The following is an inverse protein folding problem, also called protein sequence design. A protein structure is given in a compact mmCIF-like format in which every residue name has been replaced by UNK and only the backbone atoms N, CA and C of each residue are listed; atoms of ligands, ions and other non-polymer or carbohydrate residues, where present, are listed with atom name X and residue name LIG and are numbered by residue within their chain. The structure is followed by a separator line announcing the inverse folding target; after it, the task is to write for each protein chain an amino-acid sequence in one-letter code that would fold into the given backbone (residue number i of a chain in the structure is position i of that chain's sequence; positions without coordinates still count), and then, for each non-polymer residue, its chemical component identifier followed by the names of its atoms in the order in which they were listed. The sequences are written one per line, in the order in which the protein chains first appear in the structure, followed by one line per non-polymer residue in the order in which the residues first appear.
data_IF_671212985858
#
_entry.id   IF_671212985858
#
_cell.length_a   1.000
_cell.length_b   1.000
_cell.length_c   1.000
_cell.angle_alpha   90.00
_cell.angle_beta   90.00
_cell.angle_gamma   90.00
#
_symmetry.space_group_name_H-M   'P 1'
#
loop_
_entity.id
_entity.type
_entity.pdbx_description
1 polymer ?
#
# COMPACT_ATOMS: atom_id res chain seq x y z
N UNK A 1 13.07 20.66 31.35
CA UNK A 1 11.93 19.20 32.03
C UNK A 1 12.19 18.12 30.34
N UNK A 2 12.17 17.33 30.64
CA UNK A 2 12.35 16.44 28.83
C UNK A 2 10.79 16.21 29.26
N UNK A 3 10.31 16.32 28.30
CA UNK A 3 8.52 15.92 28.36
C UNK A 3 9.09 14.21 27.77
N UNK A 4 8.72 13.48 28.86
CA UNK A 4 8.52 11.73 28.80
C UNK A 4 7.68 11.53 27.26
N UNK A 5 8.69 11.82 26.14
CA UNK A 5 7.50 10.98 24.77
C UNK A 5 6.93 9.68 25.27
N UNK A 6 5.48 9.64 25.36
CA UNK A 6 5.06 8.24 25.67
C UNK A 6 4.96 7.58 24.20
N UNK A 7 5.58 6.52 24.68
CA UNK A 7 5.67 5.25 23.38
C UNK A 7 4.39 5.39 22.79
N UNK A 8 4.24 5.36 21.14
CA UNK A 8 3.21 5.33 20.62
C UNK A 8 2.15 3.90 20.98
N UNK A 9 0.52 4.30 20.73
CA UNK A 9 -0.35 3.20 21.57
C UNK A 9 0.17 2.22 20.00
N UNK A 10 -0.20 2.41 18.75
CA UNK A 10 -0.21 1.85 17.18
C UNK A 10 1.81 1.63 17.23
N UNK A 11 2.08 1.12 16.06
CA UNK A 11 2.87 0.75 15.65
C UNK A 11 2.85 1.39 14.26
N UNK A 12 1.85 1.21 13.20
CA UNK A 12 1.22 1.76 12.15
C UNK A 12 0.38 2.70 12.12
N UNK A 13 0.28 3.97 11.52
CA UNK A 13 -1.45 4.15 11.59
C UNK A 13 -1.39 4.50 9.85
N UNK A 14 -2.15 3.77 9.22
CA UNK A 14 -2.29 3.56 7.90
C UNK A 14 -3.27 4.30 7.03
N UNK A 15 -3.00 5.36 6.14
CA UNK A 15 -4.46 6.32 5.80
C UNK A 15 -3.81 6.39 4.78
N UNK A 16 -5.55 5.96 3.80
CA UNK A 16 -5.75 5.77 2.55
C UNK A 16 -7.12 5.33 1.95
N UNK A 17 -6.52 5.07 0.89
CA UNK A 17 -7.80 3.89 -0.18
C UNK A 17 -8.20 2.57 0.87
N UNK A 18 -9.27 2.36 1.35
CA UNK A 18 -9.74 1.22 1.05
C UNK A 18 -11.08 0.92 0.63
N UNK A 19 -10.87 -0.43 0.08
CA UNK A 19 -11.84 -0.71 -1.19
C UNK A 19 -11.84 -2.67 -0.89
N UNK A 20 -13.06 -2.84 -1.64
CA UNK A 20 -13.31 -4.31 -1.71
C UNK A 20 -12.91 -4.37 -2.96
N UNK A 21 -12.05 -5.46 -3.27
CA UNK A 21 -11.44 -6.05 -4.52
C UNK A 21 -12.51 -7.70 -4.91
N UNK A 22 -13.40 -7.51 -5.66
CA UNK A 22 -14.14 -9.08 -6.11
C UNK A 22 -13.22 -9.40 -7.21
N UNK A 23 -12.74 -10.62 -7.03
CA UNK A 23 -11.93 -11.09 -8.08
C UNK A 23 -12.61 -12.56 -8.74
N UNK A 24 -12.62 -12.48 -9.81
CA UNK A 24 -12.63 -13.65 -10.62
C UNK A 24 -11.81 -13.93 -11.42
N UNK A 25 -11.22 -15.80 -11.38
CA UNK A 25 -10.38 -16.46 -12.03
C UNK A 25 -10.81 -18.00 -12.65
N UNK A 26 -10.39 -18.58 -13.56
CA UNK A 26 -9.81 -17.55 -14.85
C UNK A 26 -11.08 -16.86 -15.49
N UNK A 27 -10.52 -15.41 -16.27
CA UNK A 27 -11.82 -15.31 -16.78
C UNK A 27 -11.48 -15.18 -18.51
N UNK A 28 -11.46 -15.25 -19.19
CA UNK A 28 -11.10 -15.69 -20.68
C UNK A 28 -11.84 -14.40 -21.56
N UNK A 29 -13.12 -13.92 -20.63
CA UNK A 29 -13.55 -13.26 -21.59
C UNK A 29 -14.99 -12.47 -20.82
N UNK A 30 -15.91 -11.88 -21.00
CA UNK A 30 -17.18 -11.22 -20.78
C UNK A 30 -17.92 -11.81 -21.46
N UNK A 31 -18.85 -13.27 -20.93
CA UNK A 31 -20.04 -13.40 -22.16
C UNK A 31 -20.99 -12.70 -22.73
N UNK A 32 -21.37 -12.49 -23.99
CA UNK A 32 -22.22 -11.45 -25.09
C UNK A 32 -23.73 -12.03 -24.03
N UNK A 33 -24.53 -10.88 -24.00
CA UNK A 33 -25.86 -10.69 -23.63
C UNK A 33 -26.16 -11.05 -22.19
N UNK A 34 -27.10 -12.24 -22.24
CA UNK A 34 -27.58 -12.81 -20.73
C UNK A 34 -26.99 -14.28 -20.42
N UNK A 35 -25.89 -14.65 -21.18
CA UNK A 35 -25.15 -15.64 -21.12
C UNK A 35 -24.36 -15.60 -20.19
N UNK A 36 -23.51 -16.69 -19.22
CA UNK A 36 -23.18 -17.38 -18.18
C UNK A 36 -21.58 -18.51 -18.45
N UNK A 37 -20.56 -17.47 -18.30
CA UNK A 37 -19.32 -18.24 -18.62
C UNK A 37 -19.07 -18.93 -16.97
N UNK A 38 -18.54 -20.04 -16.68
CA UNK A 38 -18.02 -20.86 -15.49
C UNK A 38 -17.03 -20.61 -15.06
N UNK A 39 -16.35 -19.96 -14.02
CA UNK A 39 -15.14 -19.97 -13.54
C UNK A 39 -14.57 -20.93 -12.38
N UNK A 40 -13.57 -20.62 -12.19
CA UNK A 40 -13.06 -21.39 -10.81
C UNK A 40 -13.46 -21.04 -9.67
N UNK A 41 -13.26 -19.85 -9.17
CA UNK A 41 -13.34 -18.92 -8.03
C UNK A 41 -13.80 -17.64 -7.88
N UNK A 42 -14.11 -17.25 -6.78
CA UNK A 42 -14.52 -15.79 -6.91
C UNK A 42 -14.42 -15.87 -5.74
N UNK A 43 -13.38 -14.24 -5.24
CA UNK A 43 -12.79 -14.21 -4.05
C UNK A 43 -13.12 -12.29 -3.81
N UNK A 44 -13.51 -12.48 -2.28
CA UNK A 44 -13.16 -11.12 -1.56
C UNK A 44 -11.78 -10.64 -1.38
N UNK A 45 -11.63 -9.78 -1.23
CA UNK A 45 -10.74 -8.94 -0.48
C UNK A 45 -11.18 -7.64 0.15
N UNK A 46 -10.46 -7.08 1.46
CA UNK A 46 -10.45 -5.84 1.76
C UNK A 46 -8.84 -5.44 0.78
N UNK A 47 -9.37 -4.10 0.35
CA UNK A 47 -7.71 -3.65 -0.57
C UNK A 47 -8.13 -2.37 -0.59
N UNK A 48 -7.24 -2.25 -1.86
CA UNK A 48 -6.85 -0.40 -1.98
C UNK A 48 -5.13 -0.47 -1.37
N UNK A 49 -4.39 0.58 -1.98
CA UNK A 49 -3.29 0.50 -1.07
C UNK A 49 -3.23 1.24 0.54
N UNK A 50 -4.24 1.23 0.88
CA UNK A 50 -3.89 1.65 2.31
C UNK A 50 -4.42 0.17 2.87
N UNK A 51 -5.66 -0.58 2.49
CA UNK A 51 -6.42 -1.55 3.22
C UNK A 51 -5.48 -3.04 2.83
N UNK A 52 -4.59 -3.15 1.35
CA UNK A 52 -3.79 -4.23 1.43
C UNK A 52 -2.69 -3.89 2.02
N UNK A 53 -2.17 -2.98 2.17
CA UNK A 53 -0.67 -2.56 2.76
C UNK A 53 -1.34 -2.63 4.30
N UNK A 54 -2.36 -2.21 5.20
CA UNK A 54 -2.91 -2.84 7.05
C UNK A 54 -2.82 -4.03 6.88
N UNK A 55 -3.80 -4.55 6.36
CA UNK A 55 -3.79 -6.12 6.49
C UNK A 55 -2.49 -6.55 6.74
N UNK A 56 -1.15 -6.56 5.62
CA UNK A 56 0.04 -7.39 5.61
C UNK A 56 0.60 -6.68 6.77
N UNK A 57 0.75 -5.58 7.27
CA UNK A 57 1.38 -5.50 8.44
C UNK A 57 0.88 -5.64 9.84
N UNK A 58 -0.63 -5.87 9.80
CA UNK A 58 -1.18 -6.85 11.10
C UNK A 58 -0.67 -8.34 11.05
N UNK A 59 -0.68 -8.95 9.84
CA UNK A 59 -0.27 -10.31 9.61
C UNK A 59 1.37 -10.35 9.61
N UNK A 60 1.88 -9.32 9.62
CA UNK A 60 3.50 -9.49 10.30
C UNK A 60 3.35 -9.28 11.92
N UNK A 61 2.57 -9.01 12.09
CA UNK A 61 2.42 -8.65 13.83
C UNK A 61 2.71 -7.53 14.84
N UNK A 62 2.27 -6.50 13.38
CA UNK A 62 2.13 -4.58 14.13
C UNK A 62 0.76 -4.57 14.73
N UNK A 63 0.60 -3.45 15.63
CA UNK A 63 -0.40 -2.62 15.64
C UNK A 63 -0.68 -1.77 15.15
N UNK A 64 -1.45 -1.83 14.09
CA UNK A 64 -1.99 -0.88 13.47
C UNK A 64 -3.24 -0.45 13.79
N UNK A 65 -3.50 0.84 12.81
CA UNK A 65 -4.74 1.82 13.07
C UNK A 65 -5.07 1.81 11.46
N UNK A 66 -6.42 1.92 11.47
CA UNK A 66 -7.02 1.83 9.98
C UNK A 66 -7.82 3.71 9.81
N UNK A 67 -6.85 4.44 9.38
CA UNK A 67 -7.61 5.75 8.24
C UNK A 67 -7.96 6.29 7.37
N UNK A 68 -9.19 6.15 7.13
CA UNK A 68 -10.06 6.28 5.81
C UNK A 68 -11.00 6.44 5.92
N UNK A 69 -12.78 6.37 4.59
CA UNK A 69 -13.36 6.41 4.51
C UNK A 69 -13.99 5.40 3.90
N UNK A 70 -15.64 4.95 4.46
CA UNK A 70 -16.21 4.11 3.80
C UNK A 70 -17.79 4.34 3.64
N UNK A 71 -18.49 3.85 2.98
CA UNK A 71 -20.02 3.96 3.38
C UNK A 71 -21.00 3.09 3.80
N UNK A 72 -21.80 3.67 4.59
CA UNK A 72 -22.80 2.43 5.28
C UNK A 72 -23.53 1.46 4.65
N UNK A 73 -22.80 0.81 4.24
CA UNK A 73 -23.23 -0.36 2.75
C UNK A 73 -22.54 -1.63 3.72
N UNK A 74 -22.90 -2.84 3.01
CA UNK A 74 -22.80 -4.10 2.85
C UNK A 74 -21.09 -4.18 2.76
N UNK A 75 -20.76 -3.34 2.21
CA UNK A 75 -18.91 -3.13 1.43
C UNK A 75 -18.34 -2.88 2.86
N UNK A 76 -18.36 -1.57 3.44
CA UNK A 76 -18.25 -1.05 4.59
C UNK A 76 -18.32 -1.99 5.57
N UNK A 77 -19.80 -2.44 5.60
CA UNK A 77 -19.45 -3.59 7.12
C UNK A 77 -18.47 -5.14 6.75
N UNK A 78 -18.27 -5.29 5.53
CA UNK A 78 -16.98 -6.36 5.39
C UNK A 78 -15.86 -5.75 5.48
N UNK A 79 -15.42 -4.69 5.02
CA UNK A 79 -14.39 -4.10 5.41
C UNK A 79 -14.08 -3.92 6.87
N UNK A 80 -14.85 -3.31 7.41
CA UNK A 80 -14.85 -3.34 9.30
C UNK A 80 -14.15 -4.57 9.71
N UNK A 81 -15.59 -5.06 9.69
CA UNK A 81 -15.68 -6.51 9.88
C UNK A 81 -14.17 -7.86 9.79
N UNK A 82 -13.70 -7.27 8.55
CA UNK A 82 -12.53 -8.35 8.37
C UNK A 82 -11.58 -7.78 8.69
N UNK A 83 -11.37 -6.08 8.88
CA UNK A 83 -9.55 -5.49 9.38
C UNK A 83 -9.82 -6.09 11.00
N UNK A 84 -11.27 -5.99 11.56
CA UNK A 84 -11.18 -6.42 12.76
C UNK A 84 -10.69 -7.75 13.42
N UNK A 85 -10.97 -8.75 12.12
CA UNK A 85 -10.65 -9.83 12.43
C UNK A 85 -9.39 -10.15 12.81
N UNK A 86 -8.38 -8.97 11.74
CA UNK A 86 -6.81 -8.92 11.88
C UNK A 86 -6.36 -8.47 13.17
N UNK A 87 -7.02 -7.69 13.74
CA UNK A 87 -7.11 -7.53 15.24
C UNK A 87 -6.35 -5.73 14.80
N UNK A 88 -6.98 -5.05 13.63
CA UNK A 88 -7.05 -3.81 13.53
C UNK A 88 -7.87 -3.23 14.19
N UNK A 89 -7.45 -1.57 14.89
CA UNK A 89 -8.26 -0.65 15.33
C UNK A 89 -8.75 0.02 13.83
N UNK A 90 -10.34 0.14 13.69
CA UNK A 90 -11.07 0.49 12.85
C UNK A 90 -11.45 1.63 13.10
N UNK A 91 -10.98 2.50 14.58
CA UNK A 91 -11.62 3.48 15.26
C UNK A 91 -11.75 4.82 14.32
N UNK A 92 -10.21 4.69 13.42
CA UNK A 92 -10.02 6.09 12.35
C UNK A 92 -10.75 5.59 11.10
N UNK A 93 -11.70 4.74 10.95
CA UNK A 93 -12.29 4.68 9.49
C UNK A 93 -13.85 5.46 9.80
N UNK A 94 -14.04 6.43 8.56
CA UNK A 94 -15.08 7.58 8.70
C UNK A 94 -16.10 6.60 7.89
N UNK A 95 -17.53 6.95 8.64
CA UNK A 95 -18.34 6.06 8.30
C UNK A 95 -19.68 7.20 7.24
N UNK A 96 -19.71 7.20 6.24
CA UNK A 96 -20.82 7.63 5.03
C UNK A 96 -21.96 7.50 4.87
N UNK A 97 -22.99 7.97 5.74
CA UNK A 97 -25.00 7.89 5.20
C UNK A 97 -24.44 8.21 3.65
N UNK A 98 -25.18 7.85 2.84
CA UNK A 98 -25.52 8.04 1.35
C UNK A 98 -24.55 7.91 0.16
N UNK A 99 -23.27 7.51 0.65
CA UNK A 99 -21.90 7.16 0.03
C UNK A 99 -21.95 5.93 -0.28
N UNK A 100 -21.22 5.40 -1.08
CA UNK A 100 -20.91 4.30 -1.89
C UNK A 100 -19.59 3.92 -0.81
N UNK A 101 -19.53 2.49 -0.59
CA UNK A 101 -17.95 2.08 0.00
C UNK A 101 -17.15 1.48 -1.85
N UNK A 102 -15.99 2.42 -2.00
CA UNK A 102 -14.91 1.87 -3.05
C UNK A 102 -14.81 0.51 -2.82
N UNK A 103 -14.59 0.33 -4.72
CA UNK A 103 -14.96 -1.40 -4.81
C UNK A 103 -14.68 -1.20 -6.55
N UNK A 104 -13.74 -2.46 -6.61
CA UNK A 104 -13.32 -2.82 -7.53
C UNK A 104 -14.00 -4.49 -7.89
N UNK A 105 -14.04 -4.70 -9.04
CA UNK A 105 -14.05 -5.95 -10.39
C UNK A 105 -12.72 -6.55 -10.89
N UNK A 106 -12.22 -7.27 -10.36
CA UNK A 106 -11.05 -7.87 -11.20
C UNK A 106 -11.30 -9.22 -11.84
N UNK A 107 -11.32 -9.20 -13.14
CA UNK A 107 -10.66 -10.08 -14.26
C UNK A 107 -9.81 -10.67 -14.36
N UNK A 108 -9.64 -11.59 -13.39
CA UNK A 108 -8.22 -12.27 -13.68
C UNK A 108 -8.71 -13.34 -14.77
N UNK A 109 -6.69 -12.93 -16.20
CA UNK A 109 -6.77 -13.89 -16.87
C UNK A 109 -6.03 -14.78 -16.54
N UNK A 110 -5.80 -15.93 -17.12
CA UNK A 110 -4.85 -17.02 -17.45
C UNK A 110 -3.21 -16.76 -17.45
N UNK A 111 -3.22 -15.58 -18.37
CA UNK A 111 -1.95 -15.22 -17.72
C UNK A 111 -1.19 -14.09 -17.29
N UNK A 112 -2.18 -14.11 -15.73
CA UNK A 112 -1.86 -13.15 -14.71
C UNK A 112 -2.37 -11.72 -15.09
N UNK A 113 -3.04 -11.35 -16.11
CA UNK A 113 -3.75 -10.26 -16.40
C UNK A 113 -4.66 -9.68 -15.70
N UNK A 114 -5.27 -8.37 -15.39
CA UNK A 114 -6.19 -8.29 -13.93
C UNK A 114 -7.30 -6.80 -14.38
N UNK A 115 -7.36 -7.14 -15.51
CA UNK A 115 -8.49 -5.89 -16.64
C UNK A 115 -9.19 -5.11 -14.74
N UNK A 116 -9.41 -3.84 -14.43
CA UNK A 116 -9.81 -3.42 -13.72
C UNK A 116 -11.25 -2.67 -13.63
N UNK A 117 -12.49 -3.19 -13.11
CA UNK A 117 -13.55 -1.47 -13.20
C UNK A 117 -13.83 -1.52 -11.68
N UNK A 118 -13.44 -0.07 -11.27
CA UNK A 118 -13.57 0.68 -10.39
C UNK A 118 -14.74 1.70 -9.73
N UNK A 119 -14.86 1.46 -8.73
CA UNK A 119 -15.81 2.86 -8.37
C UNK A 119 -15.38 3.33 -6.95
N UNK A 120 -14.63 4.49 -6.84
CA UNK A 120 -14.09 5.27 -6.06
C UNK A 120 -14.79 5.42 -4.63
N UNK A 121 -15.83 5.68 -4.53
CA UNK A 121 -16.53 5.87 -3.32
C UNK A 121 -16.40 7.03 -2.44
N UNK A 122 -16.75 6.11 -1.07
CA UNK A 122 -16.23 7.31 0.05
C UNK A 122 -14.55 7.52 0.18
N UNK A 123 -13.74 6.88 -0.27
CA UNK A 123 -12.54 7.48 -0.78
C UNK A 123 -12.44 9.18 -1.04
N UNK A 124 -13.69 9.61 -1.97
CA UNK A 124 -13.41 10.96 -2.38
C UNK A 124 -13.82 11.99 -1.51
N UNK A 125 -14.39 11.72 -0.39
CA UNK A 125 -14.82 12.05 0.47
C UNK A 125 -14.15 12.02 2.01
N UNK A 126 -12.90 11.29 2.08
CA UNK A 126 -12.14 11.21 3.04
C UNK A 126 -11.80 12.84 3.53
N UNK A 127 -11.65 12.87 4.98
CA UNK A 127 -11.29 14.48 4.80
C UNK A 127 -10.47 14.31 6.61
N UNK A 128 -9.12 14.91 6.74
CA UNK A 128 -8.62 14.89 7.97
C UNK A 128 -8.17 16.24 8.24
N UNK A 129 -8.77 16.91 9.46
CA UNK A 129 -8.46 18.26 10.49
C UNK A 129 -7.42 18.07 11.20
N UNK A 130 -7.03 18.89 11.58
CA UNK A 130 -5.90 19.31 12.82
C UNK A 130 -6.43 18.09 14.13
N UNK A 131 -7.79 18.65 14.52
CA UNK A 131 -8.05 17.40 15.74
C UNK A 131 -8.46 15.68 15.12
N UNK A 132 -8.06 15.25 14.27
CA UNK A 132 -7.90 14.26 14.43
C UNK A 132 -6.43 13.90 14.36
N UNK A 133 -5.49 14.36 14.04
CA UNK A 133 -4.46 14.31 14.62
C UNK A 133 -3.73 13.87 15.40
N UNK A 134 -4.25 14.15 16.81
CA UNK A 134 -3.57 12.97 17.79
C UNK A 134 -3.71 11.99 17.84
N UNK A 135 -4.87 11.15 17.16
CA UNK A 135 -5.15 10.06 17.25
C UNK A 135 -4.21 9.07 15.68
N UNK A 136 -4.70 10.39 14.76
CA UNK A 136 -3.55 9.34 13.15
C UNK A 136 -2.23 9.55 13.50
N UNK A 137 -1.55 10.41 14.42
CA UNK A 137 0.03 10.48 14.55
C UNK A 137 0.29 9.58 16.02
N UNK A 138 -0.47 8.95 16.92
CA UNK A 138 -0.17 8.29 18.12
C UNK A 138 0.24 6.75 17.12
N UNK A 139 1.32 7.05 16.29
CA UNK A 139 1.77 5.54 15.75
C UNK A 139 3.10 5.97 15.39
N UNK A 140 4.08 4.65 15.41
CA UNK A 140 5.32 4.99 15.08
C UNK A 140 5.90 5.28 13.76
N UNK A 141 4.98 4.95 12.97
CA UNK A 141 5.23 4.92 11.33
C UNK A 141 3.62 5.35 10.75
N UNK A 142 3.62 6.18 9.91
CA UNK A 142 2.49 7.13 9.12
C UNK A 142 2.83 6.96 7.58
N UNK A 143 1.75 5.95 7.59
CA UNK A 143 1.90 5.56 6.43
C UNK A 143 0.37 6.18 5.26
N UNK A 144 0.81 6.50 4.13
CA UNK A 144 0.18 7.59 3.37
C UNK A 144 -0.35 6.54 1.74
N UNK A 145 -1.47 5.85 1.55
CA UNK A 145 -1.67 5.16 0.58
C UNK A 145 -2.97 5.33 0.00
N UNK A 146 -2.61 5.42 -1.56
CA UNK A 146 -4.06 5.83 -2.07
C UNK A 146 -4.15 6.81 -2.95
N UNK A 147 -2.83 7.97 -2.83
CA UNK A 147 -2.95 9.30 -3.35
C UNK A 147 -3.12 9.07 -5.08
N UNK A 148 -4.06 10.13 -5.31
CA UNK A 148 -4.65 9.81 -6.87
C UNK A 148 -5.94 9.54 -6.86
N UNK A 149 -6.61 8.85 -6.02
CA UNK A 149 -8.33 8.26 -5.38
C UNK A 149 -8.52 8.78 -4.24
N UNK A 150 -7.74 9.62 -3.69
CA UNK A 150 -8.49 10.15 -2.70
C UNK A 150 -8.95 11.43 -2.30
N UNK A 151 -9.71 11.54 -3.19
CA UNK A 151 -10.30 12.98 -3.90
C UNK A 151 -10.01 14.36 -3.01
N UNK A 152 -10.67 14.65 -1.81
CA UNK A 152 -9.96 15.73 -0.88
C UNK A 152 -9.27 16.12 -0.22
N UNK A 153 -7.88 14.42 0.18
CA UNK A 153 -6.96 14.43 0.69
C UNK A 153 -5.94 14.66 -0.47
N UNK A 154 -5.83 14.48 -1.95
CA UNK A 154 -5.14 14.60 -2.56
C UNK A 154 -4.71 16.08 -2.82
N UNK A 155 -2.95 16.39 -2.70
CA UNK A 155 -2.41 17.53 -2.54
C UNK A 155 -2.31 18.15 -1.10
N UNK A 156 -2.32 19.17 -0.45
CA UNK A 156 -2.48 20.08 0.67
C UNK A 156 -2.85 19.29 1.82
N UNK A 157 -3.91 18.32 1.85
CA UNK A 157 -4.46 18.14 3.54
C UNK A 157 -3.37 16.63 3.38
N UNK A 158 -2.79 16.17 2.35
CA UNK A 158 -1.68 15.33 2.69
C UNK A 158 -0.40 15.70 3.52
N UNK A 159 0.04 16.74 2.72
CA UNK A 159 1.24 17.61 2.65
C UNK A 159 1.32 18.19 4.30
N UNK A 160 -0.05 18.77 4.79
CA UNK A 160 -0.13 19.22 5.96
C UNK A 160 0.12 18.15 7.19
N UNK A 161 -0.20 16.32 6.73
CA UNK A 161 -0.61 15.46 7.43
C UNK A 161 0.47 15.03 7.80
N UNK A 162 1.66 14.64 6.71
CA UNK A 162 2.73 14.24 6.19
C UNK A 162 4.10 15.20 7.19
N UNK A 163 3.42 16.58 7.01
CA UNK A 163 4.48 17.83 7.64
C UNK A 163 4.32 17.44 9.66
N UNK A 164 3.33 17.31 9.31
CA UNK A 164 2.71 17.20 11.12
C UNK A 164 3.44 16.08 11.55
N UNK A 165 3.21 15.12 10.93
CA UNK A 165 3.81 13.65 11.34
C UNK A 165 5.54 13.31 11.36
N UNK A 166 5.78 14.51 10.30
CA UNK A 166 7.25 14.64 10.98
C UNK A 166 7.73 15.55 12.02
N UNK A 167 6.77 16.29 11.79
CA UNK A 167 7.04 17.35 13.52
C UNK A 167 7.34 16.47 15.00
N UNK A 168 6.10 15.88 14.27
CA UNK A 168 6.12 14.69 15.82
C UNK A 168 7.02 13.68 15.88
N UNK A 169 8.06 13.67 15.19
CA UNK A 169 8.89 12.67 14.99
C UNK A 169 8.79 11.54 14.03
N UNK A 170 7.65 10.97 13.59
CA UNK A 170 7.06 9.72 12.97
C UNK A 170 7.78 9.85 12.10
N UNK A 171 7.70 8.22 11.82
CA UNK A 171 8.51 7.87 10.18
C UNK A 171 7.41 7.76 9.20
N UNK A 172 7.91 8.63 7.85
CA UNK A 172 6.56 8.65 7.39
C UNK A 172 7.04 7.68 5.87
N UNK A 173 5.84 7.23 5.72
CA UNK A 173 5.85 6.43 4.16
C UNK A 173 4.95 6.49 3.21
N UNK A 174 5.39 6.84 1.69
CA UNK A 174 3.96 7.44 0.65
C UNK A 174 3.93 5.96 -0.22
N UNK A 175 2.79 5.87 -0.67
CA UNK A 175 2.52 4.87 -2.02
C UNK A 175 1.52 5.33 -2.12
N UNK A 176 1.18 5.31 -3.76
CA UNK A 176 0.35 6.07 -4.72
C UNK A 176 -0.41 5.22 -5.80
N UNK A 177 -1.57 5.53 -6.26
CA UNK A 177 -1.92 5.14 -6.85
C UNK A 177 -2.64 5.90 -8.45
N UNK A 178 -2.71 5.46 -9.53
CA UNK A 178 -3.25 6.38 -11.29
C UNK A 178 -2.37 7.23 -10.78
N UNK A 179 -0.97 6.87 -10.86
CA UNK A 179 0.22 8.25 -11.16
C UNK A 179 0.04 8.66 -12.93
N UNK A 180 0.10 10.11 -12.58
CA UNK A 180 0.09 10.67 -13.49
C UNK A 180 0.90 12.17 -13.30
N UNK A 181 0.92 12.83 -14.58
CA UNK A 181 2.03 14.26 -14.08
C UNK A 181 1.17 15.32 -13.60
N UNK A 182 -0.23 15.26 -13.63
CA UNK A 182 -1.25 16.52 -12.99
C UNK A 182 -1.56 15.85 -11.29
N UNK A 183 -0.95 14.38 -11.32
CA UNK A 183 -0.72 13.93 -9.30
C UNK A 183 0.30 14.70 -9.54
N UNK A 184 1.11 14.69 -9.93
CA UNK A 184 2.69 14.70 -9.29
C UNK A 184 2.80 16.24 -9.23
N UNK A 185 2.08 17.22 -9.63
CA UNK A 185 1.81 18.67 -9.11
C UNK A 185 1.56 19.53 -8.22
N UNK A 186 0.39 17.54 -7.38
CA UNK A 186 0.16 18.20 -6.08
C UNK A 186 0.73 17.80 -5.21
N UNK A 187 0.81 16.61 -5.23
CA UNK A 187 1.85 15.59 -4.09
C UNK A 187 3.24 16.43 -4.32
N UNK A 188 4.17 17.13 -4.84
CA UNK A 188 5.39 17.10 -4.71
C UNK A 188 5.56 18.42 -3.79
N UNK A 189 4.96 18.72 -3.05
CA UNK A 189 4.97 19.93 -1.83
C UNK A 189 4.61 18.58 -1.00
N UNK A 190 4.36 17.84 -0.54
CA UNK A 190 4.82 16.92 0.43
C UNK A 190 5.89 15.67 0.43
N UNK A 191 6.12 15.56 -0.93
CA UNK A 191 7.76 14.62 -0.90
C UNK A 191 8.65 14.74 -0.05
N UNK A 192 9.26 16.36 0.25
CA UNK A 192 10.27 16.71 1.25
C UNK A 192 9.49 16.10 2.77
N UNK A 193 8.74 15.50 3.32
CA UNK A 193 8.53 15.12 4.80
C UNK A 193 8.27 13.74 4.45
N UNK A 194 8.44 13.13 3.16
CA UNK A 194 8.47 11.09 3.42
C UNK A 194 9.92 10.78 3.45
N UNK A 195 9.80 10.02 4.20
CA UNK A 195 11.22 9.10 4.64
C UNK A 195 11.45 8.17 3.71
N UNK A 196 10.39 7.11 3.51
CA UNK A 196 10.09 6.25 2.28
C UNK A 196 9.22 6.13 1.16
N UNK A 197 8.90 6.70 0.30
CA UNK A 197 8.76 6.36 -1.28
C UNK A 197 8.61 4.80 -2.14
N UNK A 198 7.40 4.33 -2.15
CA UNK A 198 7.76 2.96 -2.56
C UNK A 198 7.00 2.69 -3.78
N UNK A 199 7.11 3.74 -4.98
CA UNK A 199 5.92 3.49 -6.17
C UNK A 199 6.79 1.99 -7.18
N UNK A 200 5.98 1.68 -7.88
CA UNK A 200 6.06 0.73 -9.02
C UNK A 200 7.35 2.18 -9.43
N UNK A 201 7.86 0.98 -10.63
CA UNK A 201 8.95 1.89 -11.84
C UNK A 201 7.65 2.63 -12.69
N UNK A 202 6.67 1.83 -13.05
CA UNK A 202 6.04 2.45 -14.08
C UNK A 202 5.06 3.79 -13.33
N UNK A 203 4.88 3.64 -12.10
CA UNK A 203 4.13 4.96 -11.69
C UNK A 203 4.77 5.59 -11.61
N UNK A 204 6.62 5.38 -10.69
CA UNK A 204 7.54 6.87 -10.96
C UNK A 204 8.05 7.03 -12.24
N UNK A 205 7.91 6.71 -13.24
CA UNK A 205 8.27 7.27 -15.05
C UNK A 205 6.93 8.11 -15.24
N UNK A 206 5.75 7.35 -14.76
CA UNK A 206 4.69 8.51 -15.19
C UNK A 206 4.05 9.70 -14.33
N UNK A 207 4.84 9.89 -13.22
CA UNK A 207 5.65 11.16 -12.35
C UNK A 207 6.35 11.96 -12.68
N UNK A 208 7.30 11.38 -13.02
CA UNK A 208 8.52 11.93 -13.25
C UNK A 208 9.11 12.12 -14.72
N UNK A 209 8.32 11.20 -15.47
CA UNK A 209 9.06 10.95 -17.22
C UNK A 209 10.37 10.61 -17.20
N UNK A 210 10.98 10.06 -16.14
CA UNK A 210 12.66 9.49 -16.62
C UNK A 210 12.19 7.91 -16.34
N UNK A 211 12.69 6.95 -17.05
CA UNK A 211 12.48 5.40 -17.03
C UNK A 211 13.83 4.71 -16.50
N UNK A 212 14.64 5.14 -16.25
CA UNK A 212 15.48 4.58 -15.33
C UNK A 212 15.70 5.15 -14.14
N UNK A 213 15.43 4.10 -13.01
CA UNK A 213 15.24 3.77 -12.04
C UNK A 213 16.06 5.17 -11.17
N UNK A 214 17.58 4.94 -11.29
CA UNK A 214 18.53 6.17 -10.77
C UNK A 214 18.03 7.33 -11.40
N UNK A 215 17.80 7.68 -12.50
CA UNK A 215 17.24 9.52 -12.80
C UNK A 215 15.89 9.76 -11.78
N UNK A 216 14.70 8.49 -12.25
CA UNK A 216 13.74 8.78 -11.27
C UNK A 216 14.09 8.75 -9.80
N UNK A 217 14.54 7.92 -9.30
CA UNK A 217 14.84 8.13 -7.58
C UNK A 217 15.40 9.49 -7.54
N UNK A 218 16.61 9.91 -8.37
CA UNK A 218 17.05 11.41 -8.56
C UNK A 218 16.37 12.41 -8.44
N UNK A 219 15.07 12.26 -9.61
CA UNK A 219 13.96 13.31 -9.04
C UNK A 219 13.04 13.52 -8.27
N UNK A 220 12.97 12.41 -7.03
CA UNK A 220 12.15 12.36 -5.85
C UNK A 220 13.41 12.76 -4.68
N UNK A 221 14.44 12.53 -4.94
CA UNK A 221 15.35 12.96 -4.11
C UNK A 221 16.01 14.93 -4.17
N UNK A 222 15.56 15.03 -5.28
CA UNK A 222 15.83 16.45 -5.09
C UNK A 222 14.20 17.31 -5.04
N UNK A 223 13.34 16.40 -4.32
CA UNK A 223 12.00 16.45 -4.10
C UNK A 223 12.02 16.96 -2.46
N UNK A 224 13.28 16.15 -1.86
CA UNK A 224 13.32 15.61 -0.45
C UNK A 224 13.11 14.20 -0.12
N UNK A 225 12.20 13.36 -0.53
CA UNK A 225 12.25 12.57 -0.46
C UNK A 225 13.69 11.49 0.14
N UNK A 226 13.58 11.22 1.38
CA UNK A 226 14.81 10.37 1.49
C UNK A 226 15.55 9.01 1.08
N UNK A 227 14.28 8.23 1.29
CA UNK A 227 14.58 6.83 0.43
C UNK A 227 13.55 6.31 -0.34
N UNK A 228 14.06 6.15 -2.12
CA UNK A 228 13.26 6.20 -2.90
C UNK A 228 13.57 4.42 -2.99
N UNK A 229 12.36 3.49 -3.32
CA UNK A 229 12.16 1.86 -3.27
C UNK A 229 11.23 1.48 -4.45
N UNK A 230 12.12 1.71 -5.11
CA UNK A 230 11.48 1.66 -6.73
C UNK A 230 11.15 -0.07 -6.74
N UNK A 231 10.03 -0.20 -7.13
CA UNK A 231 9.51 -2.10 -7.68
C UNK A 231 9.64 -2.01 -9.22
N UNK A 232 10.21 -3.36 -9.05
CA UNK A 232 10.09 -3.43 -10.50
C UNK A 232 9.51 -5.07 -11.33
N UNK A 233 8.53 -5.17 -10.43
CA UNK A 233 7.56 -6.17 -10.94
C UNK A 233 8.62 -7.37 -10.78
N UNK A 234 9.07 -8.54 -11.84
CA UNK A 234 9.56 -9.56 -11.77
C UNK A 234 11.14 -8.94 -11.87
N UNK A 235 11.58 -7.70 -11.97
CA UNK A 235 12.64 -7.75 -11.54
C UNK A 235 13.36 -7.49 -10.57
N UNK A 236 12.21 -7.43 -9.86
CA UNK A 236 12.82 -7.22 -8.31
C UNK A 236 12.53 -5.38 -7.81
N UNK A 237 13.45 -5.00 -7.87
CA UNK A 237 13.46 -3.52 -6.75
C UNK A 237 14.96 -2.63 -6.69
N UNK A 238 14.82 -1.27 -7.13
CA UNK A 238 15.81 -0.41 -6.99
C UNK A 238 15.66 0.24 -5.59
N UNK A 239 16.79 0.50 -5.05
CA UNK A 239 17.13 1.34 -3.89
C UNK A 239 18.01 1.99 -3.98
N UNK A 240 17.29 3.37 -3.38
CA UNK A 240 18.36 4.78 -4.09
C UNK A 240 18.07 5.45 -2.17
N UNK A 241 19.42 5.54 -1.26
CA UNK A 241 19.34 6.85 -0.17
C UNK A 241 20.30 7.35 -0.62
N UNK A 242 20.37 8.69 0.41
CA UNK A 242 21.51 9.74 0.21
C UNK A 242 22.74 8.80 -0.25
N UNK A 243 23.27 7.72 0.74
CA UNK A 243 24.81 6.93 0.85
C UNK A 243 24.99 6.30 -0.09
N UNK A 244 23.65 5.52 -0.49
CA UNK A 244 24.13 4.29 -1.11
C UNK A 244 22.60 4.22 -2.53
N UNK A 245 23.10 3.35 -3.57
CA UNK A 245 22.05 2.60 -5.03
C UNK A 245 22.49 1.03 -4.72
N UNK A 246 21.44 0.36 -4.78
CA UNK A 246 21.51 -1.39 -5.07
C UNK A 246 20.20 -1.67 -5.43
N UNK A 247 20.44 -2.81 -6.20
CA UNK A 247 19.01 -3.64 -6.95
C UNK A 247 18.91 -4.97 -6.05
N UNK A 248 17.94 -5.28 -5.73
CA UNK A 248 17.39 -6.76 -5.41
C UNK A 248 16.96 -7.85 -6.35
N UNK A 249 17.41 -8.73 -6.75
CA UNK A 249 16.20 -9.44 -7.99
C UNK A 249 15.37 -9.93 -7.46
N UNK A 250 13.73 -10.11 -8.06
CA UNK A 250 12.55 -10.85 -7.55
C UNK A 250 13.11 -12.02 -7.18
N UNK A 251 11.88 -12.85 -6.66
CA UNK A 251 11.87 -14.32 -6.01
C UNK A 251 11.24 -14.99 -7.50
N UNK A 252 11.88 -16.33 -7.66
CA UNK A 252 11.45 -17.11 -8.73
C UNK A 252 10.58 -17.84 -8.73
N UNK A 253 9.37 -17.04 -9.09
CA UNK A 253 8.05 -17.73 -8.16
C UNK A 253 6.70 -18.14 -9.18
N UNK A 254 5.90 -19.14 -9.15
CA UNK A 254 4.52 -18.99 -9.87
C UNK A 254 3.70 -17.94 -9.77
N UNK A 255 3.73 -17.02 -10.50
CA UNK A 255 2.42 -15.73 -10.58
C UNK A 255 1.45 -16.86 -10.67
N UNK A 256 0.05 -16.36 -9.76
CA UNK A 256 -1.29 -16.42 -9.95
C UNK A 256 -1.60 -15.11 -9.60
N UNK A 257 -1.35 -14.33 -9.10
CA UNK A 257 -2.16 -12.69 -8.84
C UNK A 257 -1.42 -12.07 -8.65
N UNK A 258 -1.49 -11.01 -9.70
CA UNK A 258 0.10 -9.40 -8.76
C UNK A 258 -1.17 -8.55 -8.32
N UNK A 259 -2.66 -8.94 -7.90
CA UNK A 259 -2.95 -7.91 -6.71
C UNK A 259 -2.71 -7.65 -5.40
N UNK A 260 -2.25 -5.99 -5.32
CA UNK A 260 -1.63 -6.06 -3.80
C UNK A 260 -0.11 -6.52 -3.33
N UNK A 261 0.55 -6.76 -4.57
CA UNK A 261 2.01 -7.07 -4.60
C UNK A 261 2.91 -6.06 -3.95
N UNK A 262 2.06 -4.39 -4.30
CA UNK A 262 2.90 -3.74 -3.97
C UNK A 262 2.37 -3.10 -2.86
N UNK A 263 1.21 -3.64 -2.40
CA UNK A 263 0.91 -3.19 -0.45
C UNK A 263 1.35 -4.17 0.21
N UNK A 264 1.53 -5.46 -0.47
CA UNK A 264 2.16 -6.47 0.73
C UNK A 264 3.96 -5.80 0.98
N UNK A 265 4.70 -5.08 -0.50
CA UNK A 265 5.63 -4.88 -0.42
C UNK A 265 6.23 -3.95 0.46
N UNK A 266 5.36 -2.77 0.50
CA UNK A 266 4.92 -1.62 1.62
C UNK A 266 4.95 -2.47 2.80
N UNK A 267 3.92 -2.71 3.44
CA UNK A 267 3.54 -3.45 4.64
C UNK A 267 4.75 -4.51 5.03
N UNK A 268 5.67 -5.16 4.53
CA UNK A 268 6.60 -6.09 4.53
C UNK A 268 7.74 -5.26 4.85
N UNK A 269 8.09 -3.92 3.71
CA UNK A 269 8.96 -3.19 4.25
C UNK A 269 8.84 -2.41 5.62
N UNK A 270 8.03 -1.80 6.06
CA UNK A 270 7.07 -0.89 7.36
C UNK A 270 7.53 -2.21 8.53
N UNK A 271 7.55 -2.96 8.14
CA UNK A 271 7.23 -4.38 9.53
C UNK A 271 8.52 -4.80 9.41
N UNK A 272 9.67 -4.72 8.95
CA UNK A 272 10.95 -4.77 8.57
C UNK A 272 11.62 -4.05 9.47
N UNK A 273 11.23 -2.53 8.73
CA UNK A 273 12.03 -1.63 9.50
C UNK A 273 11.81 -1.64 10.96
N UNK A 274 10.54 -1.35 11.19
CA UNK A 274 9.78 -1.33 12.88
C UNK A 274 10.67 -2.44 13.61
N UNK A 275 11.14 -3.41 13.21
CA UNK A 275 11.53 -4.40 13.94
C UNK A 275 13.32 -3.58 13.85
N UNK A 276 13.97 -3.06 12.74
CA UNK A 276 14.98 -2.18 13.09
C UNK A 276 16.30 -2.65 12.33
N UNK A 277 15.35 -3.14 11.26
CA UNK A 277 16.18 -4.11 10.18
C UNK A 277 17.07 -2.86 9.60
N UNK A 278 18.01 -2.77 8.61
CA UNK A 278 18.88 -2.13 7.56
C UNK A 278 18.15 -1.65 6.24
N UNK A 279 17.92 -1.39 5.55
CA UNK A 279 17.22 -1.03 4.54
C UNK A 279 17.76 -1.97 3.57
N UNK A 280 18.51 -2.90 3.43
CA UNK A 280 19.05 -3.64 2.44
C UNK A 280 17.88 -4.90 3.04
N UNK A 281 18.17 -5.52 4.46
CA UNK A 281 17.34 -6.56 4.60
C UNK A 281 15.81 -6.17 4.76
N UNK A 282 14.95 -4.78 4.95
CA UNK A 282 13.99 -4.51 5.28
C UNK A 282 13.64 -4.65 3.34
N UNK A 283 14.21 -4.11 2.36
CA UNK A 283 13.87 -4.52 1.01
C UNK A 283 13.36 -5.99 0.46
N UNK A 284 14.47 -6.77 0.84
CA UNK A 284 14.62 -8.07 0.71
C UNK A 284 13.23 -8.72 1.01
N UNK A 285 12.92 -8.06 2.53
CA UNK A 285 11.86 -9.22 3.30
C UNK A 285 10.40 -8.63 2.55
N UNK A 286 10.82 -7.07 2.02
CA UNK A 286 9.37 -6.31 1.34
C UNK A 286 9.49 -7.58 -0.02
N UNK A 287 10.47 -7.69 -0.52
CA UNK A 287 10.49 -7.93 -1.31
C UNK A 287 9.20 -9.81 -1.81
N UNK A 288 9.89 -10.62 -0.53
CA UNK A 288 9.29 -11.69 0.09
C UNK A 288 7.87 -11.57 -0.03
N UNK A 289 7.67 -10.86 0.37
CA UNK A 289 5.88 -10.04 0.59
C UNK A 289 5.35 -10.33 -0.17
N UNK A 290 5.86 -9.71 -1.43
CA UNK A 290 4.93 -9.17 -2.52
C UNK A 290 5.11 -10.86 -3.33
N UNK A 291 6.21 -11.56 -3.71
CA UNK A 291 6.52 -12.71 -4.04
C UNK A 291 5.32 -13.43 -3.52
N UNK A 292 5.33 -13.77 -1.89
CA UNK A 292 4.20 -14.43 -1.18
C UNK A 292 2.90 -14.05 -1.80
N UNK A 293 2.41 -13.03 -2.12
CA UNK A 293 0.99 -12.46 -2.16
C UNK A 293 0.81 -13.26 -3.82
N UNK A 294 2.13 -12.61 -4.46
CA UNK A 294 1.69 -13.19 -5.90
C UNK A 294 1.81 -14.28 -5.95
N UNK A 295 1.98 -15.42 -5.39
CA UNK A 295 1.27 -16.61 -5.23
C UNK A 295 0.55 -17.39 -5.30
N UNK A 296 -0.64 -16.10 -4.96
CA UNK A 296 -2.30 -16.64 -4.36
C UNK A 296 -2.95 -16.01 -5.31
N UNK A 297 -4.33 -15.74 -4.60
CA UNK A 297 -5.57 -14.98 -5.59
C UNK A 297 -5.83 -13.53 -4.81
N UNK A 298 -5.74 -12.33 -4.88
CA UNK A 298 -6.06 -11.47 -3.98
C UNK A 298 -4.95 -10.44 -3.05
N UNK A 299 -4.93 -9.37 -2.47
CA UNK A 299 -4.31 -8.83 -1.84
C UNK A 299 -3.57 -9.32 -0.70
N UNK A 300 -4.71 -9.98 0.38
CA UNK A 300 -4.00 -10.68 1.31
C UNK A 300 -3.60 -12.06 1.47
N UNK A 301 -3.28 -12.77 0.21
CA UNK A 301 -2.42 -13.91 -0.10
C UNK A 301 -1.12 -14.37 0.46
N UNK A 302 -0.75 -15.68 1.02
CA UNK A 302 0.36 -16.08 1.30
C UNK A 302 1.23 -15.76 2.47
N UNK A 303 0.81 -14.25 2.62
CA UNK A 303 1.45 -14.09 4.28
C UNK A 303 0.66 -14.41 4.90
N UNK A 304 1.59 -15.45 6.09
CA UNK A 304 1.25 -15.80 7.16
C UNK A 304 1.24 -14.79 8.87
N UNK A 305 2.69 -14.93 8.98
CA UNK A 305 3.87 -13.55 9.70
C UNK A 305 4.87 -13.66 9.76
N UNK A 306 5.34 -12.33 10.51
CA UNK A 306 6.71 -12.21 10.56
C UNK A 306 7.78 -13.49 10.38
N UNK A 307 7.66 -14.17 11.02
CA UNK A 307 8.78 -15.48 11.24
C UNK A 307 8.24 -16.89 9.71
N UNK A 308 7.48 -16.69 9.43
CA UNK A 308 7.79 -17.33 7.89
C UNK A 308 7.70 -16.79 7.10
N UNK A 309 7.79 -15.77 6.97
CA UNK A 309 7.75 -14.20 5.97
C UNK A 309 9.39 -14.35 6.01
N UNK A 310 10.00 -14.35 6.93
CA UNK A 310 11.65 -14.39 7.09
C UNK A 310 12.04 -15.67 6.63
N UNK A 311 11.68 -16.74 7.15
CA UNK A 311 11.96 -18.32 7.01
C UNK A 311 12.00 -18.49 5.34
N UNK A 312 10.72 -17.74 4.23
CA UNK A 312 10.37 -17.79 3.13
C UNK A 312 11.62 -17.04 2.11
N UNK A 313 11.98 -15.89 2.96
CA UNK A 313 12.46 -14.81 2.25
C UNK A 313 14.42 -15.75 2.28
N UNK A 314 14.61 -16.60 2.91
CA UNK A 314 16.03 -17.62 2.80
C UNK A 314 15.55 -18.73 2.06
N UNK A 315 14.63 -19.02 2.02
CA UNK A 315 14.54 -20.47 1.10
C UNK A 315 13.88 -20.59 -0.08
N UNK A 316 12.84 -19.08 -0.66
CA UNK A 316 12.42 -19.05 -2.08
C UNK A 316 14.01 -18.81 -2.58
N UNK A 317 14.11 -19.32 -4.20
CA UNK A 317 14.75 -19.14 -4.75
C UNK A 317 14.47 -17.59 -5.73
N UNK A 318 15.84 -17.19 -6.17
CA UNK A 318 16.16 -15.98 -6.43
C UNK A 318 16.01 -15.99 -8.21
N UNK A 319 15.91 -14.85 -8.85
CA UNK A 319 15.71 -14.79 -10.52
C UNK A 319 17.79 -14.40 -10.59
N UNK A 320 17.72 -15.11 -11.61
CA UNK A 320 19.16 -14.29 -11.98
C UNK A 320 19.52 -13.58 -13.22
#
# INVERSE_FOLDING_TARGET
MSEIQTKPTHDVSVIGLYCIDILGRPVRGIPDGANADFIEEIRLTVAGTAGGTIVDCAKLGMKALAVGAVGEDEKGRFILSTLESFGIDTSGLQRHAGVHTAASILAVRPNGERPCLHVRGASDVLTLVESDYAKVLDARFVHMGGNGLLGKMDGEPTRALLAAAKAAGRITTFDLIFATAPLMAKIAPAMQYVDYFAPSIEEATALCGHEKPEDAAQYFHDLGVHTCVLTMGGDGCFVSTPDTTFRLPAHDIKVVDTTGCGDAFTGGLIAALHQGWDIEQAARFAGTCGALVAGGLGSDAGIIDFKSTEASMHSLPVKH
#
